data_IF_086676499717
#
_entry.id   IF_086676499717
#
_cell.length_a   1.000
_cell.length_b   1.000
_cell.length_c   1.000
_cell.angle_alpha   90.00
_cell.angle_beta   90.00
_cell.angle_gamma   90.00
#
_symmetry.space_group_name_H-M   'P 1'
#
loop_
_entity.id
_entity.type
_entity.pdbx_description
1 polymer ?
#
# COMPACT_ATOMS: atom_id res chain seq x y z
N UNK A 1 7.93 22.65 1.55
CA UNK A 1 7.50 21.53 1.23
C UNK A 1 8.49 20.05 1.14
N UNK A 2 8.65 19.92 2.44
CA UNK A 2 9.88 18.89 2.21
C UNK A 2 8.53 17.22 1.94
N UNK A 3 8.44 16.80 0.65
CA UNK A 3 7.84 15.55 -0.10
C UNK A 3 8.71 14.55 -0.10
N UNK A 4 8.73 13.78 1.41
CA UNK A 4 9.26 12.37 1.01
C UNK A 4 10.47 12.16 1.90
N UNK A 5 10.80 12.82 2.82
CA UNK A 5 12.27 12.42 3.34
C UNK A 5 11.75 11.57 4.81
N UNK A 6 12.54 11.17 5.41
CA UNK A 6 12.29 9.89 6.81
C UNK A 6 11.71 10.74 7.62
N UNK A 7 11.46 10.36 8.78
CA UNK A 7 10.88 10.98 9.67
C UNK A 7 12.04 10.98 10.83
N UNK A 8 12.36 12.27 11.24
CA UNK A 8 13.66 12.48 12.52
C UNK A 8 12.91 12.94 13.41
N UNK A 9 11.51 12.52 14.10
CA UNK A 9 10.90 12.19 15.26
C UNK A 9 10.01 11.20 15.38
N UNK A 10 9.63 10.58 17.19
CA UNK A 10 8.72 9.69 17.24
C UNK A 10 7.12 9.78 16.56
N UNK A 11 6.88 10.91 16.56
CA UNK A 11 5.52 11.19 15.93
C UNK A 11 5.22 10.73 13.83
N UNK A 12 6.25 11.06 13.85
CA UNK A 12 6.24 10.62 12.34
C UNK A 12 6.44 9.34 11.84
N UNK A 13 7.23 8.69 13.02
CA UNK A 13 7.44 7.04 12.85
C UNK A 13 6.39 6.26 13.18
N UNK A 14 5.35 6.96 14.06
CA UNK A 14 4.01 6.52 14.72
C UNK A 14 3.02 6.75 13.43
N UNK A 15 3.14 7.46 12.95
CA UNK A 15 2.00 7.74 11.83
C UNK A 15 2.58 6.95 10.27
N UNK A 16 3.75 6.65 10.51
CA UNK A 16 4.41 5.72 9.38
C UNK A 16 4.01 3.98 9.50
N UNK A 17 3.68 3.70 11.20
CA UNK A 17 3.76 2.08 11.54
C UNK A 17 1.77 2.41 11.31
N UNK A 18 1.61 3.18 11.67
CA UNK A 18 -0.43 3.37 11.65
C UNK A 18 -0.87 3.20 9.60
N UNK A 19 0.23 4.20 9.21
CA UNK A 19 0.01 3.26 7.70
C UNK A 19 0.15 2.46 7.12
N UNK A 20 1.55 1.79 7.55
CA UNK A 20 1.66 0.27 7.19
C UNK A 20 0.41 -0.54 7.67
N UNK A 21 0.30 -0.39 9.22
CA UNK A 21 -0.49 -1.53 9.60
C UNK A 21 -2.28 -0.92 9.15
N UNK A 22 -2.45 0.06 8.65
CA UNK A 22 -3.77 0.05 8.01
C UNK A 22 -3.67 -0.52 6.93
N UNK A 23 -2.57 0.19 5.62
CA UNK A 23 -2.54 -0.23 4.42
C UNK A 23 -2.40 -2.07 4.40
N UNK A 24 -2.00 -2.82 5.02
CA UNK A 24 -1.87 -4.06 5.64
C UNK A 24 -2.80 -4.91 6.06
N UNK A 25 -3.47 -4.06 6.89
CA UNK A 25 -4.35 -4.68 8.06
C UNK A 25 -4.10 -5.43 8.83
N UNK A 26 -2.66 -5.04 9.32
CA UNK A 26 -2.37 -6.13 10.45
C UNK A 26 -1.42 -4.83 10.84
N UNK A 27 -2.14 -4.34 12.04
CA UNK A 27 -1.40 -3.54 12.82
C UNK A 27 -0.39 -3.47 13.84
N UNK A 28 -0.25 -5.16 14.22
CA UNK A 28 0.60 -5.68 15.15
C UNK A 28 1.79 -5.77 14.30
N UNK A 29 1.95 -5.69 12.96
CA UNK A 29 2.87 -6.27 12.24
C UNK A 29 3.80 -5.14 11.44
N UNK A 30 3.05 -4.28 11.75
CA UNK A 30 3.34 -2.55 11.17
C UNK A 30 4.86 -2.43 11.48
N UNK A 31 5.42 -2.21 12.91
CA UNK A 31 6.55 -2.17 13.13
C UNK A 31 7.49 -2.99 12.67
N UNK A 32 7.34 -4.29 12.63
CA UNK A 32 8.57 -5.13 11.93
C UNK A 32 8.37 -5.34 10.67
N UNK A 33 7.51 -5.31 9.61
CA UNK A 33 7.28 -4.50 8.37
C UNK A 33 8.03 -3.29 7.63
N UNK A 34 7.83 -2.11 8.60
CA UNK A 34 8.34 -0.99 8.35
C UNK A 34 10.37 -1.47 8.50
N UNK A 35 10.77 -2.21 9.84
CA UNK A 35 12.22 -2.47 10.44
C UNK A 35 12.50 -2.94 9.35
N UNK A 36 12.00 -4.32 8.81
CA UNK A 36 12.66 -5.02 7.41
C UNK A 36 12.60 -4.02 5.96
N UNK A 37 11.78 -3.26 5.78
CA UNK A 37 11.72 -2.20 4.51
C UNK A 37 13.12 -0.89 4.67
N UNK A 38 12.95 -0.79 6.52
CA UNK A 38 13.97 0.01 6.48
C UNK A 38 15.50 -0.21 5.76
N UNK A 39 15.52 -1.48 6.17
CA UNK A 39 17.24 -2.66 5.77
C UNK A 39 17.29 -2.68 4.72
N UNK A 40 16.10 -2.74 3.61
CA UNK A 40 16.01 -3.21 2.10
C UNK A 40 16.04 -1.82 1.72
N UNK A 41 15.83 -0.55 2.28
CA UNK A 41 15.84 0.72 2.01
C UNK A 41 17.27 1.36 1.83
N UNK A 42 18.01 0.67 2.51
CA UNK A 42 19.41 1.35 3.17
C UNK A 42 20.24 0.34 2.29
N UNK A 43 20.32 -1.05 1.86
CA UNK A 43 20.76 -2.01 0.93
C UNK A 43 20.34 -1.09 -0.24
N UNK A 44 19.29 -1.01 -0.86
CA UNK A 44 18.74 0.33 -2.36
C UNK A 44 19.77 1.41 -2.27
N UNK A 45 19.87 2.02 -1.24
CA UNK A 45 20.15 3.40 -1.30
C UNK A 45 21.94 3.43 -1.41
N UNK A 46 22.54 1.95 -1.32
CA UNK A 46 24.06 1.92 -1.57
C UNK A 46 24.12 1.83 -2.62
N UNK A 47 23.54 1.90 -4.17
CA UNK A 47 23.08 1.45 -5.12
C UNK A 47 22.61 2.50 -6.21
N UNK A 48 21.57 2.89 -5.68
CA UNK A 48 20.49 3.88 -6.28
C UNK A 48 20.04 5.10 -5.30
N UNK A 49 19.50 6.37 -6.09
CA UNK A 49 19.03 7.28 -5.49
C UNK A 49 17.37 6.75 -5.21
N UNK A 50 17.18 7.29 -3.80
CA UNK A 50 16.01 7.47 -3.19
C UNK A 50 15.15 8.74 -3.30
N UNK A 51 14.25 9.23 -4.07
CA UNK A 51 13.91 10.37 -3.77
C UNK A 51 12.67 10.62 -2.80
N UNK A 52 12.24 9.64 -2.48
CA UNK A 52 11.17 9.39 -1.15
C UNK A 52 11.01 8.38 -0.54
N UNK A 53 12.44 8.10 0.17
CA UNK A 53 12.36 7.30 1.27
C UNK A 53 11.39 6.66 2.15
N UNK A 54 9.99 7.77 2.44
CA UNK A 54 9.18 7.56 3.11
C UNK A 54 7.92 6.58 2.40
N UNK A 55 7.58 6.75 1.49
CA UNK A 55 7.07 5.91 0.03
C UNK A 55 7.65 4.74 0.06
N UNK A 56 9.02 4.54 -0.44
CA UNK A 56 9.94 3.37 -0.54
C UNK A 56 9.29 2.71 0.51
N UNK A 57 9.74 2.92 2.22
CA UNK A 57 9.39 2.16 3.04
C UNK A 57 8.04 1.83 3.51
N UNK A 58 6.63 2.49 3.14
CA UNK A 58 5.43 1.94 3.02
C UNK A 58 5.21 0.78 1.80
N UNK A 59 6.01 0.70 0.42
CA UNK A 59 5.88 0.40 -0.61
C UNK A 59 6.49 -1.37 -0.66
N UNK A 60 7.56 -0.94 0.37
CA UNK A 60 8.31 -2.47 0.27
C UNK A 60 7.26 -3.12 1.52
N UNK A 61 7.16 -2.34 3.00
CA UNK A 61 6.45 -3.17 3.94
C UNK A 61 4.95 -3.28 3.73
N UNK A 62 3.95 -2.64 2.51
CA UNK A 62 3.02 -3.15 2.32
C UNK A 62 3.39 -4.79 0.97
N UNK A 63 4.27 -4.59 0.12
CA UNK A 63 4.81 -5.83 -0.64
C UNK A 63 5.25 -6.92 0.04
N UNK A 64 5.80 -6.71 1.43
CA UNK A 64 5.87 -8.01 2.41
C UNK A 64 4.44 -8.69 2.73
N UNK A 65 3.63 -8.02 3.33
CA UNK A 65 2.42 -8.17 3.66
C UNK A 65 1.60 -8.82 2.57
N UNK A 66 1.89 -8.20 1.52
CA UNK A 66 1.02 -9.40 0.24
C UNK A 66 1.93 -10.51 -0.33
N UNK A 67 2.84 -10.69 0.15
CA UNK A 67 3.75 -11.85 -0.02
C UNK A 67 3.27 -12.80 1.12
N UNK A 68 3.27 -12.22 1.76
CA UNK A 68 3.71 -13.37 3.59
C UNK A 68 1.93 -13.95 3.65
N UNK A 69 0.59 -13.06 2.99
CA UNK A 69 -0.65 -13.58 3.17
C UNK A 69 -1.12 -14.45 2.32
N UNK A 70 0.04 -14.29 0.57
CA UNK A 70 -0.20 -15.06 -0.18
C UNK A 70 0.32 -16.61 0.30
N UNK A 71 1.95 -16.37 0.98
CA UNK A 71 2.41 -17.42 1.60
C UNK A 71 1.72 -18.50 2.48
N UNK A 72 1.18 -17.80 3.74
CA UNK A 72 -0.15 -18.00 4.54
C UNK A 72 -1.51 -18.77 3.65
N UNK A 73 -1.83 -18.44 2.67
CA UNK A 73 -3.38 -18.91 1.70
C UNK A 73 -2.59 -20.45 1.05
N UNK A 74 -1.53 -20.01 0.40
CA UNK A 74 -0.75 -21.45 -0.03
C UNK A 74 -0.18 -22.64 0.89
N UNK A 75 0.00 -22.23 1.93
CA UNK A 75 0.01 -23.01 3.00
C UNK A 75 -1.30 -23.34 3.88
N UNK A 76 -2.30 -22.99 3.91
CA UNK A 76 -3.75 -23.09 4.30
C UNK A 76 -4.48 -23.68 3.32
N UNK A 77 -4.05 -24.04 2.21
CA UNK A 77 -4.72 -25.02 1.15
C UNK A 77 -4.08 -26.46 1.93
N UNK A 78 -2.72 -26.56 2.58
CA UNK A 78 -2.60 -27.89 3.40
C UNK A 78 -2.75 -27.93 4.64
N UNK A 79 -3.72 -28.52 5.06
CA UNK A 79 -4.39 -28.39 6.62
C UNK A 79 -3.48 -28.29 8.02
N UNK A 80 -3.15 -27.40 8.07
CA UNK A 80 -2.57 -27.73 9.75
C UNK A 80 -3.08 -25.48 10.13
N UNK A 81 -4.29 -25.81 10.51
CA UNK A 81 -4.23 -24.88 12.35
C UNK A 81 -3.70 -23.48 12.33
N UNK A 82 -5.00 -22.95 12.46
CA UNK A 82 -5.44 -22.15 13.44
C UNK A 82 -4.68 -21.07 14.15
N UNK A 83 -5.70 -19.96 14.42
CA UNK A 83 -5.06 -18.44 15.15
C UNK A 83 -4.52 -17.71 15.12
N UNK A 84 -4.21 -16.26 15.31
CA UNK A 84 -4.98 -15.57 16.60
C UNK A 84 -5.75 -14.15 15.86
N UNK A 85 -6.77 -14.20 16.61
CA UNK A 85 -7.35 -12.62 16.71
C UNK A 85 -6.77 -11.84 17.98
N UNK A 86 -6.12 -10.53 17.67
CA UNK A 86 -5.75 -9.56 18.42
C UNK A 86 -6.73 -8.21 18.01
N UNK A 87 -7.20 -8.04 18.87
CA UNK A 87 -7.50 -6.52 19.41
C UNK A 87 -6.70 -6.12 20.19
N UNK A 88 -6.59 -4.87 19.55
CA UNK A 88 -5.68 -4.07 20.22
C UNK A 88 -6.39 -2.41 20.06
N UNK A 89 -7.28 -2.45 20.74
CA UNK A 89 -6.94 -0.91 21.24
C UNK A 89 -7.35 0.39 20.80
N UNK A 90 -8.52 0.98 21.35
CA UNK A 90 -8.94 2.62 20.87
C UNK A 90 -7.42 3.57 20.63
N UNK A 91 -7.72 4.22 19.39
CA UNK A 91 -6.67 5.75 19.39
C UNK A 91 -7.71 6.19 18.88
N UNK A 92 -8.72 7.16 19.14
CA UNK A 92 -9.60 8.05 18.69
C UNK A 92 -8.85 8.93 18.12
N UNK A 93 -8.79 9.13 16.72
CA UNK A 93 -8.09 10.18 15.82
C UNK A 93 -8.35 11.28 16.35
N UNK A 94 -8.09 12.37 16.42
CA UNK A 94 -8.37 14.12 16.35
C UNK A 94 -9.81 14.39 15.57
N UNK A 95 -10.79 14.78 16.15
CA UNK A 95 -12.42 15.02 14.99
C UNK A 95 -11.65 15.55 14.14
N UNK A 96 -10.84 16.54 13.64
CA UNK A 96 -10.58 17.46 12.40
C UNK A 96 -9.68 16.44 11.11
N UNK A 97 -9.08 15.33 12.38
CA UNK A 97 -8.48 14.51 11.08
C UNK A 97 -8.61 13.32 10.66
N UNK A 98 -9.76 12.88 11.33
CA UNK A 98 -11.01 12.14 10.98
C UNK A 98 -11.74 12.78 9.64
N UNK A 99 -12.32 14.33 9.65
CA UNK A 99 -13.04 14.80 8.59
C UNK A 99 -11.94 14.71 7.16
N UNK A 100 -10.84 15.33 7.73
CA UNK A 100 -9.99 15.45 6.38
C UNK A 100 -9.40 14.10 5.86
N UNK A 101 -9.69 12.81 6.54
CA UNK A 101 -9.07 11.60 6.04
C UNK A 101 -10.54 11.59 4.77
N UNK A 102 -11.70 11.46 5.70
CA UNK A 102 -12.95 11.58 4.85
C UNK A 102 -12.60 12.41 3.51
N UNK A 103 -12.54 13.20 3.54
CA UNK A 103 -12.74 14.23 2.78
C UNK A 103 -11.74 13.76 1.62
N UNK A 104 -10.28 13.48 2.21
CA UNK A 104 -9.19 13.02 0.78
C UNK A 104 -10.27 11.74 0.54
N UNK A 105 -10.60 10.72 1.36
CA UNK A 105 -11.22 9.56 0.48
C UNK A 105 -12.13 9.57 -0.43
N UNK A 106 -13.11 10.56 -0.06
CA UNK A 106 -14.27 10.46 -1.20
C UNK A 106 -13.69 10.95 -2.33
N UNK A 107 -12.80 12.02 -2.34
CA UNK A 107 -12.00 12.41 -3.91
C UNK A 107 -11.13 11.56 -4.26
N UNK A 108 -10.94 10.18 -3.79
CA UNK A 108 -9.78 9.40 -4.61
C UNK A 108 -11.09 8.39 -4.96
N UNK A 109 -12.17 8.23 -4.13
CA UNK A 109 -13.10 7.62 -5.02
C UNK A 109 -13.70 8.19 -6.35
N UNK A 110 -13.76 9.19 -6.55
CA UNK A 110 -14.09 10.22 -7.15
C UNK A 110 -13.28 9.87 -8.26
N UNK A 111 -12.39 10.28 -8.15
CA UNK A 111 -11.23 9.88 -8.95
C UNK A 111 -11.16 8.78 -9.62
N UNK A 112 -11.13 7.65 -8.95
CA UNK A 112 -11.56 6.17 -9.12
C UNK A 112 -12.95 5.98 -10.39
N UNK A 113 -13.72 6.67 -10.37
CA UNK A 113 -14.93 6.27 -10.57
C UNK A 113 -14.28 7.33 -12.22
N UNK A 114 -13.81 7.79 -12.21
CA UNK A 114 -13.55 8.99 -13.66
C UNK A 114 -12.23 7.45 -14.45
N UNK A 115 -11.91 6.42 -14.01
CA UNK A 115 -10.95 6.01 -14.53
C UNK A 115 -12.08 4.77 -15.64
N UNK A 116 -11.44 4.71 -16.70
CA UNK A 116 -12.09 3.59 -17.68
C UNK A 116 -12.86 2.36 -16.80
N UNK A 117 -13.51 1.47 -16.82
CA UNK A 117 -13.77 0.46 -16.01
C UNK A 117 -12.82 -0.83 -16.10
N UNK A 118 -12.00 -0.71 -17.41
CA UNK A 118 -11.08 -1.91 -17.29
C UNK A 118 -9.47 -1.59 -16.58
N UNK A 119 -9.04 -0.10 -16.69
CA UNK A 119 -8.30 0.13 -15.89
C UNK A 119 -8.49 0.37 -14.30
N UNK A 120 -9.57 1.07 -13.79
CA UNK A 120 -9.86 0.80 -12.36
C UNK A 120 -10.09 -0.48 -12.10
N UNK A 121 -10.52 -1.84 -12.77
CA UNK A 121 -10.55 -3.18 -12.52
C UNK A 121 -9.06 -3.59 -12.06
N UNK A 122 -8.20 -3.32 -12.84
CA UNK A 122 -6.69 -3.92 -13.07
C UNK A 122 -6.24 -3.15 -11.62
N UNK A 123 -6.27 -1.15 -11.58
CA UNK A 123 -5.86 -0.89 -10.21
C UNK A 123 -6.04 -1.28 -9.34
N UNK A 124 -7.39 -1.55 -8.65
CA UNK A 124 -8.18 -2.51 -7.97
C UNK A 124 -7.35 -3.77 -7.57
N UNK A 125 -7.08 -4.22 -8.11
CA UNK A 125 -6.74 -6.10 -8.50
C UNK A 125 -5.18 -5.94 -7.56
N UNK A 126 -4.30 -4.68 -8.05
CA UNK A 126 -3.32 -4.65 -8.03
C UNK A 126 -3.63 -4.19 -6.41
N UNK A 127 -4.27 -2.87 -6.10
CA UNK A 127 -3.89 -2.13 -5.41
C UNK A 127 -4.59 -2.70 -3.30
N UNK A 128 -6.19 -3.42 -4.02
CA UNK A 128 -6.59 -3.85 -2.96
C UNK A 128 -6.69 -5.28 -2.87
N UNK A 129 -6.52 -6.34 -3.97
CA UNK A 129 -6.23 -7.76 -4.05
C UNK A 129 -5.00 -7.98 -3.76
N UNK A 130 -4.23 -7.10 -3.77
CA UNK A 130 -2.52 -7.38 -3.92
C UNK A 130 -1.85 -8.17 -4.92
N UNK A 131 -2.92 -8.26 -6.24
CA UNK A 131 -1.98 -9.42 -7.26
C UNK A 131 -0.97 -8.42 -7.94
N UNK A 132 0.10 -9.75 -8.18
CA UNK A 132 0.94 -9.27 -9.13
C UNK A 132 0.09 -9.44 -10.50
N UNK A 133 1.70 -8.06 -11.07
CA UNK A 133 1.24 -8.23 -12.55
C UNK A 133 0.94 -9.35 -13.51
N UNK A 134 1.74 -10.36 -13.18
CA UNK A 134 1.30 -11.58 -13.59
C UNK A 134 0.53 -12.03 -13.59
N UNK A 135 -0.47 -12.03 -12.57
CA UNK A 135 -1.68 -12.83 -12.08
C UNK A 135 -3.01 -12.58 -12.37
N UNK A 136 -2.97 -10.76 -12.77
CA UNK A 136 -3.65 -10.32 -12.77
C UNK A 136 -3.68 -10.20 -14.71
N UNK A 137 -2.26 -10.71 -15.15
CA UNK A 137 -2.20 -10.84 -16.90
C UNK A 137 -3.40 -11.94 -17.17
N UNK A 138 -2.94 -13.41 -16.04
CA UNK A 138 -3.14 -14.89 -16.79
C UNK A 138 -4.64 -14.85 -16.59
N UNK A 139 -5.39 -13.89 -15.24
CA UNK A 139 -6.93 -13.94 -14.54
C UNK A 139 -7.63 -13.40 -15.89
N UNK A 140 -6.74 -12.05 -16.54
CA UNK A 140 -7.66 -11.56 -17.78
C UNK A 140 -7.23 -11.72 -18.71
N UNK A 141 -6.41 -12.65 -19.29
CA UNK A 141 -6.15 -12.97 -20.27
C UNK A 141 -5.64 -12.19 -21.56
N UNK A 142 -4.46 -11.00 -20.85
CA UNK A 142 -3.60 -9.97 -21.33
C UNK A 142 -2.27 -10.57 -21.11
N UNK A 143 -1.42 -9.11 -21.49
CA UNK A 143 0.09 -9.01 -21.30
C UNK A 143 0.25 -8.19 -20.11
N UNK A 144 1.29 -8.88 -19.19
CA UNK A 144 1.89 -8.22 -18.11
C UNK A 144 2.41 -6.73 -18.49
N UNK A 145 2.77 -6.60 -19.88
CA UNK A 145 2.84 -4.85 -20.41
C UNK A 145 1.34 -4.35 -20.23
N UNK A 146 -0.12 -4.85 -20.92
CA UNK A 146 -0.43 -4.22 -20.90
C UNK A 146 -1.57 -3.67 -19.32
N UNK A 147 -1.26 -4.80 -18.44
CA UNK A 147 -1.34 -4.10 -16.98
C UNK A 147 -0.37 -3.37 -16.59
N UNK A 148 0.98 -3.44 -16.67
CA UNK A 148 1.91 -2.35 -16.41
C UNK A 148 1.01 -0.76 -16.90
N UNK A 149 0.70 -1.03 -18.31
CA UNK A 149 0.13 0.20 -18.92
C UNK A 149 -0.87 0.70 -18.36
N UNK A 150 -1.90 -0.16 -17.76
CA UNK A 150 -3.25 0.27 -16.97
C UNK A 150 -3.46 1.03 -15.52
N UNK A 151 -1.92 0.03 -14.92
CA UNK A 151 -1.66 0.76 -13.87
C UNK A 151 -0.79 2.04 -13.59
N UNK A 152 -0.10 2.37 -14.51
CA UNK A 152 0.75 3.46 -14.77
C UNK A 152 -0.40 4.71 -15.20
N UNK A 153 -0.90 4.42 -15.67
CA UNK A 153 -2.35 5.36 -16.37
C UNK A 153 -2.82 5.42 -15.03
N UNK A 154 -3.73 4.78 -14.48
CA UNK A 154 -4.50 4.82 -13.23
C UNK A 154 -3.45 5.81 -12.48
N UNK A 155 -2.25 5.38 -11.84
CA UNK A 155 -1.83 6.42 -11.42
C UNK A 155 -1.28 7.67 -11.30
N UNK A 156 -1.07 7.95 -12.53
CA UNK A 156 -0.71 9.01 -13.11
C UNK A 156 -1.95 9.97 -12.73
N UNK A 157 -2.99 9.75 -13.71
CA UNK A 157 -4.42 10.17 -13.80
C UNK A 157 -4.67 10.20 -12.15
N UNK A 158 -4.62 9.47 -11.11
CA UNK A 158 -5.24 10.16 -9.82
C UNK A 158 -4.23 10.92 -9.29
N UNK A 159 -2.72 10.94 -9.48
CA UNK A 159 -1.73 12.27 -8.67
C UNK A 159 -2.71 13.30 -9.43
N UNK A 160 -2.48 13.40 -10.85
CA UNK A 160 -3.18 14.39 -11.58
C UNK A 160 -4.28 14.97 -10.72
N UNK A 161 -5.16 14.37 -10.83
CA UNK A 161 -6.43 14.35 -9.83
C UNK A 161 -6.80 15.17 -8.48
N UNK A 162 -5.56 14.47 -7.69
CA UNK A 162 -5.54 15.06 -5.93
C UNK A 162 -5.12 16.35 -6.02
N UNK A 163 -3.55 16.35 -7.09
CA UNK A 163 -2.84 18.05 -7.20
C UNK A 163 -3.70 18.78 -7.83
N UNK A 164 -4.54 18.35 -8.63
CA UNK A 164 -5.41 19.58 -9.50
C UNK A 164 -6.36 20.31 -8.24
N UNK A 165 -6.23 19.51 -6.60
CA UNK A 165 -7.25 20.36 -6.29
C UNK A 165 -6.83 21.16 -5.19
#
# INVERSE_FOLDING_TARGET
>A
MSKGRLPEDRLGWRALVRRVGWATRRPGQAEDLLHSAFLRLEEYRSRHTVENPAAFLVRVAVNMAIDERRHERIRAETPESIHDLVDLSDDQPLQDEVLAARERLERVKDGLAELSPRTREIFLMHRIEGLKYREIAAQLGITVSAVEKHVARAALFLIEWIEGW
#
